data_IF_047024194239
#
_entry.id   IF_047024194239
#
_cell.length_a   1.000
_cell.length_b   1.000
_cell.length_c   1.000
_cell.angle_alpha   90.00
_cell.angle_beta   90.00
_cell.angle_gamma   90.00
#
_symmetry.space_group_name_H-M   'P 1'
#
loop_
_entity.id
_entity.type
_entity.pdbx_description
1 polymer ?
#
# COMPACT_ATOMS: atom_id res chain seq x y z
N UNK A 1 -3.53 -21.36 69.84
CA UNK A 1 -2.57 -20.40 70.19
C UNK A 1 -3.06 -19.12 69.64
N UNK A 2 -3.72 -18.36 70.02
CA UNK A 2 -4.30 -16.95 69.91
C UNK A 2 -3.02 -15.76 69.46
N UNK A 3 -2.85 -15.82 68.45
CA UNK A 3 -1.59 -14.87 67.81
C UNK A 3 -1.86 -13.65 68.02
N UNK A 4 -1.33 -12.86 69.23
CA UNK A 4 -1.25 -11.58 70.06
C UNK A 4 -0.83 -10.60 69.38
N UNK A 5 -2.05 -10.00 68.56
CA UNK A 5 -1.90 -8.90 67.37
C UNK A 5 -0.54 -7.25 67.88
N UNK A 6 -1.00 -7.52 69.71
CA UNK A 6 -0.16 -6.68 69.79
C UNK A 6 1.49 -6.63 69.60
N UNK A 7 1.80 -8.43 69.66
CA UNK A 7 2.73 -8.83 70.08
C UNK A 7 3.53 -9.07 68.48
N UNK A 8 2.61 -8.92 67.70
CA UNK A 8 3.14 -8.62 66.16
C UNK A 8 3.42 -6.87 65.88
N UNK A 9 2.82 -6.32 66.23
CA UNK A 9 2.96 -4.48 65.53
C UNK A 9 3.84 -4.06 66.61
N UNK A 10 4.39 -5.14 67.73
CA UNK A 10 5.62 -4.76 68.64
C UNK A 10 7.05 -5.52 67.90
N UNK A 11 6.73 -5.89 67.67
CA UNK A 11 8.10 -7.25 66.53
C UNK A 11 8.22 -5.87 65.37
N UNK A 12 7.46 -5.54 64.49
CA UNK A 12 7.43 -4.61 63.29
C UNK A 12 7.88 -3.28 64.04
N UNK A 13 7.77 -2.57 64.84
CA UNK A 13 8.07 -1.97 64.95
C UNK A 13 9.51 -1.70 65.58
N UNK A 14 9.91 -2.84 66.32
CA UNK A 14 11.33 -3.13 66.39
C UNK A 14 12.33 -3.12 65.24
N UNK A 15 11.77 -3.95 64.31
CA UNK A 15 12.22 -3.80 62.84
C UNK A 15 12.37 -2.91 62.24
N UNK A 16 11.61 -2.20 62.13
CA UNK A 16 11.17 -0.33 61.62
C UNK A 16 12.48 -0.01 61.28
N UNK A 17 13.82 -0.26 61.29
CA UNK A 17 14.97 0.38 60.56
C UNK A 17 15.40 -0.45 59.83
N UNK A 18 15.13 -1.89 60.20
CA UNK A 18 15.69 -2.43 59.33
C UNK A 18 14.54 -3.17 57.88
N UNK A 19 13.48 -3.07 58.31
CA UNK A 19 12.15 -3.24 57.18
C UNK A 19 12.76 -1.43 56.02
N UNK A 20 12.80 -0.35 56.38
CA UNK A 20 12.92 0.85 56.11
C UNK A 20 14.41 0.89 55.28
N UNK A 21 15.27 0.00 55.58
CA UNK A 21 16.94 -0.14 54.67
C UNK A 21 16.23 -1.11 53.95
N UNK A 22 15.61 -2.09 54.22
CA UNK A 22 15.51 -3.00 52.99
C UNK A 22 14.25 -2.20 51.84
N UNK A 23 13.82 -1.85 52.16
CA UNK A 23 12.78 -0.98 51.21
C UNK A 23 13.48 -0.08 50.19
N UNK A 24 14.58 1.05 51.17
CA UNK A 24 15.23 1.78 50.54
C UNK A 24 16.13 1.34 49.28
N UNK A 25 17.00 -0.01 49.74
CA UNK A 25 18.02 -0.84 48.94
C UNK A 25 17.28 -1.98 47.19
N UNK A 26 15.96 -1.51 47.61
CA UNK A 26 15.61 -2.34 46.58
C UNK A 26 15.11 -1.50 45.92
N UNK A 27 14.56 -0.05 45.80
CA UNK A 27 14.24 0.94 45.72
C UNK A 27 15.54 1.42 45.10
N UNK A 28 16.61 1.26 45.46
CA UNK A 28 17.84 1.78 44.72
C UNK A 28 18.21 1.09 43.47
N UNK A 29 18.08 -0.54 44.04
CA UNK A 29 18.17 -1.38 43.13
C UNK A 29 16.92 -1.46 41.61
N UNK A 30 16.01 -0.97 41.77
CA UNK A 30 15.05 -1.01 40.97
C UNK A 30 15.44 0.29 39.87
N UNK A 31 15.53 1.34 40.65
CA UNK A 31 16.18 2.92 40.07
C UNK A 31 17.23 2.51 39.46
N UNK A 32 18.02 2.19 39.84
CA UNK A 32 19.72 1.80 38.70
C UNK A 32 19.14 0.62 37.68
N UNK A 33 18.18 -0.35 37.79
CA UNK A 33 17.93 -1.22 36.84
C UNK A 33 16.95 -0.41 35.45
N UNK A 34 16.07 0.97 36.67
CA UNK A 34 15.37 1.30 35.10
C UNK A 34 16.28 2.48 34.29
N UNK A 35 17.07 2.79 34.76
CA UNK A 35 18.68 3.51 34.00
C UNK A 35 19.26 2.76 32.70
N UNK A 36 19.06 0.95 32.98
CA UNK A 36 19.58 0.58 32.04
C UNK A 36 19.17 -0.28 31.17
N UNK A 37 17.76 0.16 31.78
CA UNK A 37 16.58 -0.88 30.52
C UNK A 37 16.23 -0.02 29.05
N UNK A 38 16.84 -0.61 28.23
CA UNK A 38 16.35 0.22 26.97
C UNK A 38 15.10 0.88 26.67
N UNK A 39 14.65 1.96 26.81
CA UNK A 39 13.48 2.59 26.52
C UNK A 39 13.16 2.55 24.88
N UNK A 40 12.07 2.09 25.04
CA UNK A 40 11.28 1.56 23.51
C UNK A 40 9.96 3.18 23.16
N UNK A 41 9.84 3.34 22.61
CA UNK A 41 8.92 4.40 21.80
C UNK A 41 8.71 3.57 20.64
N UNK A 42 7.18 3.81 20.35
CA UNK A 42 6.62 3.53 19.69
C UNK A 42 5.56 4.58 19.28
N UNK A 43 5.95 5.13 17.40
CA UNK A 43 4.72 5.76 17.04
C UNK A 43 3.71 5.20 16.07
N UNK A 44 2.53 5.99 16.33
CA UNK A 44 1.20 4.68 15.94
C UNK A 44 0.16 5.85 14.92
N UNK A 45 -0.02 4.92 13.69
CA UNK A 45 -1.35 6.13 12.85
C UNK A 45 -1.84 5.18 12.36
N UNK A 46 -3.28 5.82 12.62
CA UNK A 46 -4.58 5.37 12.15
C UNK A 46 -5.06 5.28 10.37
N UNK A 47 -5.07 4.22 9.88
CA UNK A 47 -5.41 4.59 8.16
C UNK A 47 -6.36 4.21 7.82
N UNK A 48 -7.50 4.71 6.94
CA UNK A 48 -8.43 4.22 6.70
C UNK A 48 -8.72 4.82 4.84
N UNK A 49 -9.69 4.26 4.57
CA UNK A 49 -9.80 4.62 3.06
C UNK A 49 -10.11 5.58 2.88
N UNK A 50 -9.78 6.34 1.63
CA UNK A 50 -9.98 7.59 1.36
C UNK A 50 -11.19 7.84 1.25
N UNK A 51 -11.52 9.82 1.60
CA UNK A 51 -13.19 9.93 1.99
C UNK A 51 -13.78 10.14 0.27
N UNK A 52 -15.18 9.97 0.01
CA UNK A 52 -15.61 10.03 -1.05
C UNK A 52 -15.57 11.27 -1.51
N UNK A 53 -15.41 12.60 -0.90
CA UNK A 53 -14.89 13.89 -1.53
C UNK A 53 -13.42 13.53 -2.20
N UNK A 54 -12.89 13.25 -1.81
CA UNK A 54 -11.23 13.13 -2.18
C UNK A 54 -11.14 12.37 -3.15
N UNK A 55 -11.86 11.19 -3.43
CA UNK A 55 -11.76 9.93 -4.50
C UNK A 55 -12.38 10.80 -5.61
N UNK A 56 -13.43 11.87 -5.39
CA UNK A 56 -14.37 12.27 -6.37
C UNK A 56 -13.42 12.86 -7.33
N UNK A 57 -12.43 13.25 -7.54
CA UNK A 57 -12.01 13.99 -8.41
C UNK A 57 -10.95 12.81 -9.05
N UNK A 58 -10.32 11.90 -8.84
CA UNK A 58 -9.90 10.86 -9.69
C UNK A 58 -11.20 9.48 -10.24
N UNK A 59 -12.25 9.78 -9.27
CA UNK A 59 -13.68 8.99 -10.08
C UNK A 59 -14.15 9.76 -11.61
N UNK A 60 -13.98 11.22 -11.84
CA UNK A 60 -14.39 11.66 -12.98
C UNK A 60 -13.32 12.09 -14.00
N UNK A 61 -12.41 11.91 -13.40
CA UNK A 61 -11.28 11.31 -14.93
C UNK A 61 -11.04 9.52 -15.18
N UNK A 62 -11.40 8.99 -13.82
CA UNK A 62 -11.49 7.63 -14.58
C UNK A 62 -13.21 7.39 -15.31
N UNK A 63 -13.85 8.13 -15.14
CA UNK A 63 -15.11 8.13 -15.88
C UNK A 63 -14.90 8.80 -16.96
N UNK A 64 -13.91 9.47 -17.53
CA UNK A 64 -14.01 9.99 -18.66
C UNK A 64 -13.14 8.90 -20.29
N UNK A 65 -12.03 8.55 -18.71
CA UNK A 65 -11.78 6.73 -19.54
C UNK A 65 -12.75 5.97 -19.89
N UNK A 66 -13.62 5.50 -19.15
CA UNK A 66 -14.79 4.83 -19.36
C UNK A 66 -15.93 5.41 -20.63
N UNK A 67 -16.06 6.54 -20.64
CA UNK A 67 -16.62 6.55 -21.63
C UNK A 67 -16.08 6.45 -23.03
N UNK A 68 -14.68 6.31 -23.20
CA UNK A 68 -13.57 5.56 -24.40
C UNK A 68 -13.31 4.37 -24.11
N UNK A 69 -14.13 3.65 -22.98
CA UNK A 69 -14.70 2.01 -23.67
C UNK A 69 -13.18 2.02 -22.70
N UNK A 70 -12.20 2.04 -21.74
CA UNK A 70 -11.52 1.93 -21.01
C UNK A 70 -12.29 1.53 -19.55
N UNK A 71 -12.11 0.33 -19.00
CA UNK A 71 -12.69 0.04 -17.63
C UNK A 71 -11.67 0.03 -16.44
N UNK A 72 -11.37 0.46 -16.11
CA UNK A 72 -10.55 0.35 -14.78
C UNK A 72 -11.57 0.02 -13.36
N UNK A 73 -11.14 -1.38 -12.77
CA UNK A 73 -11.54 -1.96 -11.50
C UNK A 73 -10.80 -1.14 -10.50
N UNK A 74 -10.48 0.36 -10.60
CA UNK A 74 -10.01 1.04 -9.47
C UNK A 74 -10.61 1.72 -8.95
N UNK A 75 -10.92 1.60 -7.48
CA UNK A 75 -12.03 1.96 -6.86
C UNK A 75 -10.76 2.32 -5.10
N UNK A 76 -11.76 2.64 -4.62
CA UNK A 76 -10.92 3.39 -3.26
C UNK A 76 -10.91 2.18 -2.47
N UNK A 77 -11.88 1.50 -2.34
CA UNK A 77 -11.91 0.29 -1.48
C UNK A 77 -10.27 -0.44 -1.78
N UNK A 78 -10.39 -0.93 -3.45
CA UNK A 78 -9.18 -1.69 -3.87
C UNK A 78 -8.01 -0.91 -4.06
N UNK A 79 -7.61 0.25 -3.77
CA UNK A 79 -6.85 0.87 -3.65
C UNK A 79 -5.86 1.18 -1.81
N UNK A 80 -6.82 1.08 -1.10
CA UNK A 80 -6.56 1.22 0.05
C UNK A 80 -6.34 -0.28 0.55
N UNK A 81 -6.63 -1.69 -0.06
CA UNK A 81 -6.29 -2.90 0.16
C UNK A 81 -4.61 -3.03 -0.47
N UNK A 82 -5.03 -2.56 -1.51
CA UNK A 82 -3.18 -2.40 -2.21
C UNK A 82 -2.11 -1.78 -1.55
N UNK A 83 -2.33 -0.38 -0.38
CA UNK A 83 -1.39 0.07 0.16
C UNK A 83 -1.54 -0.71 1.51
N UNK A 84 -2.49 -1.60 1.68
CA UNK A 84 -1.82 -2.32 2.87
C UNK A 84 -1.15 -3.46 3.05
N UNK A 85 -1.44 -4.25 1.34
CA UNK A 85 -0.84 -4.75 1.02
C UNK A 85 0.71 -5.17 0.95
N UNK A 86 0.81 -3.64 0.56
CA UNK A 86 2.14 -2.92 0.24
C UNK A 86 2.82 -2.68 1.12
N UNK A 87 2.41 -2.52 2.74
CA UNK A 87 2.93 -1.83 3.84
C UNK A 87 3.23 -2.80 4.50
N UNK A 88 2.42 -4.34 4.17
CA UNK A 88 3.13 -5.14 4.70
C UNK A 88 3.99 -6.33 4.05
N UNK A 89 4.15 -5.39 3.16
CA UNK A 89 5.10 -6.67 1.90
C UNK A 89 6.74 -6.53 2.63
N UNK A 90 7.49 -7.26 2.88
CA UNK A 90 8.89 -7.73 3.27
C UNK A 90 9.45 -6.83 2.64
N UNK A 91 9.42 -7.38 1.31
CA UNK A 91 10.51 -6.47 0.34
C UNK A 91 10.39 -4.92 0.14
N UNK A 92 9.21 -4.59 0.16
CA UNK A 92 8.68 -2.93 0.16
C UNK A 92 9.36 -2.19 1.72
N UNK A 93 9.41 -2.86 2.88
CA UNK A 93 9.77 -2.47 3.91
C UNK A 93 11.23 -2.49 3.65
N UNK A 94 11.71 -3.72 3.34
CA UNK A 94 13.58 -3.97 3.33
C UNK A 94 13.89 -2.70 2.37
N UNK A 95 13.35 -2.30 0.52
CA UNK A 95 14.08 -1.73 0.21
C UNK A 95 13.44 0.15 0.50
N UNK A 96 12.79 0.22 1.15
CA UNK A 96 12.89 1.54 2.38
C UNK A 96 13.87 1.65 3.48
N UNK A 97 13.48 0.51 4.28
CA UNK A 97 14.87 0.46 5.06
C UNK A 97 16.67 0.94 4.68
N UNK A 98 16.42 -0.02 3.41
CA UNK A 98 18.13 0.69 3.06
C UNK A 98 18.33 1.76 2.61
N UNK A 99 17.36 2.52 1.84
CA UNK A 99 16.96 4.18 1.38
C UNK A 99 16.83 4.96 2.62
N UNK A 100 16.39 4.76 4.03
CA UNK A 100 16.03 5.19 5.07
C UNK A 100 17.17 6.25 5.17
N UNK A 101 17.01 7.38 6.08
CA UNK A 101 17.75 8.33 6.16
C UNK A 101 18.19 7.69 8.18
N UNK A 102 17.33 7.29 8.26
CA UNK A 102 17.41 6.58 9.81
C UNK A 102 18.65 5.23 9.50
N UNK A 103 18.35 4.46 9.02
CA UNK A 103 19.48 3.15 8.65
C UNK A 103 20.68 3.64 7.98
N UNK A 104 20.98 4.97 7.22
CA UNK A 104 21.89 5.53 6.87
C UNK A 104 22.70 5.91 7.68
N UNK A 105 21.97 6.44 8.95
CA UNK A 105 23.03 7.06 10.28
C UNK A 105 23.05 6.11 11.27
N UNK A 106 22.62 5.06 10.97
CA UNK A 106 23.01 3.88 11.66
C UNK A 106 24.59 3.37 11.13
N UNK A 107 24.36 3.02 9.87
CA UNK A 107 25.62 2.75 9.33
C UNK A 107 26.84 3.66 8.73
N UNK A 108 26.63 4.66 8.96
CA UNK A 108 27.66 5.84 8.99
C UNK A 108 28.59 5.71 10.67
N UNK A 109 27.45 5.49 11.67
CA UNK A 109 28.06 5.84 13.63
C UNK A 109 28.49 4.21 13.41
N UNK A 110 28.30 2.90 13.08
CA UNK A 110 28.91 1.68 13.53
C UNK A 110 29.91 1.23 12.68
N UNK A 111 30.02 1.38 11.29
CA UNK A 111 30.77 1.03 10.04
C UNK A 111 30.66 -0.41 10.40
N UNK A 112 29.18 -0.46 9.62
CA UNK A 112 28.74 -1.80 9.78
C UNK A 112 29.03 -3.02 8.51
N UNK A 113 29.39 -3.98 8.24
CA UNK A 113 28.93 -4.74 7.31
C UNK A 113 27.95 -4.99 6.88
N UNK A 114 28.19 -5.28 5.18
CA UNK A 114 26.98 -5.97 4.60
C UNK A 114 25.83 -6.69 5.01
N UNK A 115 26.72 -8.00 5.71
CA UNK A 115 25.79 -8.66 6.47
C UNK A 115 25.10 -8.52 7.86
N UNK A 116 25.83 -7.54 8.65
CA UNK A 116 25.34 -6.66 9.80
C UNK A 116 24.42 -5.43 9.48
N UNK A 117 24.43 -4.88 8.28
CA UNK A 117 23.70 -4.27 7.63
C UNK A 117 22.54 -4.83 7.33
N UNK A 118 21.90 -6.09 6.90
CA UNK A 118 21.03 -6.84 6.53
C UNK A 118 20.07 -7.75 8.04
N UNK A 119 21.12 -7.90 9.08
CA UNK A 119 20.85 -8.32 10.36
C UNK A 119 20.13 -7.45 11.11
N UNK A 120 20.44 -6.14 10.60
CA UNK A 120 19.78 -4.83 11.22
C UNK A 120 18.91 -4.55 10.72
N UNK A 121 18.95 -4.45 9.28
CA UNK A 121 17.46 -4.10 8.41
C UNK A 121 16.13 -5.61 8.81
N UNK A 122 16.35 -6.71 8.98
CA UNK A 122 15.69 -7.74 9.47
C UNK A 122 15.38 -7.56 11.35
N UNK A 123 15.87 -6.66 11.79
CA UNK A 123 15.63 -6.70 13.50
C UNK A 123 14.95 -5.18 13.63
N UNK A 124 14.82 -4.21 12.30
CA UNK A 124 14.02 -3.07 12.27
C UNK A 124 12.50 -3.62 11.70
N UNK A 125 12.51 -4.25 10.44
CA UNK A 125 11.47 -4.56 10.15
C UNK A 125 10.28 -5.65 11.14
N UNK A 126 10.97 -5.88 12.32
CA UNK A 126 10.56 -6.97 13.01
C UNK A 126 9.53 -5.43 13.90
N UNK A 127 9.98 -4.66 14.07
CA UNK A 127 8.83 -3.33 14.75
C UNK A 127 8.66 -2.78 14.24
N UNK A 128 8.18 -2.86 12.81
CA UNK A 128 6.93 -2.33 11.86
C UNK A 128 5.36 -3.66 12.12
N UNK A 129 4.68 -3.10 12.26
CA UNK A 129 2.94 -3.81 12.53
C UNK A 129 2.25 -2.76 11.62
N UNK A 130 1.14 -3.97 11.60
CA UNK A 130 -0.29 -3.04 11.13
C UNK A 130 -1.10 -4.10 11.88
N UNK A 131 -1.98 -3.75 12.19
CA UNK A 131 -2.97 -4.24 12.94
C UNK A 131 -4.38 -3.66 12.12
N UNK A 132 -5.25 -4.62 11.75
CA UNK A 132 -6.57 -4.42 11.98
C UNK A 132 -7.51 -4.23 12.64
N UNK A 133 -7.96 -2.82 13.03
CA UNK A 133 -8.69 -2.42 13.87
C UNK A 133 -10.20 -3.19 14.25
N UNK A 134 -10.54 -3.58 13.13
CA UNK A 134 -11.94 -4.42 12.70
C UNK A 134 -11.55 -6.18 13.08
N UNK A 135 -10.39 -6.25 13.57
CA UNK A 135 -10.29 -8.03 13.58
C UNK A 135 -10.82 -8.53 14.12
N UNK A 136 -10.89 -7.63 15.78
CA UNK A 136 -11.81 -8.43 17.05
C UNK A 136 -12.94 -8.32 17.04
N UNK A 137 -13.76 -7.77 16.07
CA UNK A 137 -15.26 -6.96 16.02
C UNK A 137 -16.19 -8.00 15.34
N UNK A 138 -15.20 -8.89 14.22
CA UNK A 138 -15.89 -9.42 13.41
C UNK A 138 -17.23 -10.22 13.87
N UNK A 139 -18.08 -10.01 15.17
CA UNK A 139 -19.26 -10.12 15.31
C UNK A 139 -20.34 -9.14 15.32
N UNK A 140 -19.66 -7.65 15.17
CA UNK A 140 -19.94 -6.55 15.59
C UNK A 140 -20.36 -5.76 13.52
N UNK A 141 -21.92 -6.49 13.15
CA UNK A 141 -21.92 -5.69 11.93
C UNK A 141 -22.27 -4.17 11.91
N UNK A 142 -22.00 -3.52 13.01
CA UNK A 142 -21.48 -2.67 13.16
C UNK A 142 -20.71 -1.15 12.31
N UNK A 143 -19.60 -2.08 12.52
CA UNK A 143 -18.26 -0.89 12.05
C UNK A 143 -18.21 -0.72 10.47
N UNK A 144 -19.32 0.07 10.32
CA UNK A 144 -19.19 0.68 9.05
C UNK A 144 -18.00 1.36 8.28
N UNK A 145 -16.97 1.33 8.84
CA UNK A 145 -15.42 2.06 8.69
C UNK A 145 -14.40 0.70 8.96
N UNK A 146 -13.89 0.66 7.90
CA UNK A 146 -12.32 0.19 7.64
C UNK A 146 -11.13 0.98 8.12
N UNK A 147 -10.67 0.35 9.24
CA UNK A 147 -9.31 1.40 9.95
C UNK A 147 -7.93 -0.19 10.18
N UNK A 148 -6.70 0.74 9.85
CA UNK A 148 -5.56 -0.05 10.16
C UNK A 148 -4.76 0.96 11.20
N UNK A 149 -4.39 0.09 12.28
CA UNK A 149 -3.41 0.62 12.98
C UNK A 149 -1.83 0.35 12.55
N UNK A 150 -1.58 1.53 12.45
CA UNK A 150 0.29 0.84 11.77
C UNK A 150 1.33 1.76 12.96
N UNK A 151 2.27 0.89 12.81
CA UNK A 151 3.08 1.32 14.10
C UNK A 151 4.63 0.86 13.90
N UNK A 152 5.44 1.75 14.61
CA UNK A 152 6.97 1.49 14.37
C UNK A 152 7.56 2.01 15.94
N UNK A 153 8.50 1.01 16.38
CA UNK A 153 9.00 1.09 17.93
C UNK A 153 10.81 1.36 17.67
N UNK A 154 10.65 2.64 17.63
CA UNK A 154 12.74 2.81 18.17
C UNK A 154 12.82 3.36 19.46
N UNK A 155 14.59 3.41 19.76
CA UNK A 155 14.79 4.03 20.42
C UNK A 155 14.52 5.42 21.03
N UNK A 156 14.35 6.40 19.98
CA UNK A 156 13.81 7.43 20.53
C UNK A 156 12.03 7.70 19.70
N UNK A 157 11.35 8.67 20.52
CA UNK A 157 10.51 9.07 19.80
C UNK A 157 10.18 9.69 18.51
N UNK A 158 11.52 10.77 18.50
CA UNK A 158 11.63 11.30 17.11
C UNK A 158 11.82 9.90 15.47
N UNK A 159 12.81 9.28 16.12
CA UNK A 159 12.95 8.00 15.02
C UNK A 159 11.79 7.06 14.85
N UNK A 160 11.34 6.72 15.83
CA UNK A 160 9.89 6.12 15.63
C UNK A 160 9.12 6.56 14.79
N UNK A 161 8.60 8.54 14.90
CA UNK A 161 7.67 8.96 14.08
C UNK A 161 8.25 9.12 12.80
N UNK A 162 9.81 9.39 12.32
CA UNK A 162 10.68 9.79 10.80
C UNK A 162 10.38 8.79 10.12
N UNK A 163 10.76 7.57 10.81
CA UNK A 163 10.42 6.03 10.24
C UNK A 163 8.95 5.38 9.98
N UNK A 164 8.18 5.61 10.80
CA UNK A 164 6.41 5.24 10.85
C UNK A 164 6.09 6.17 9.45
N UNK A 165 6.17 7.71 9.36
CA UNK A 165 5.66 8.48 8.43
C UNK A 165 6.52 8.56 7.13
N UNK A 166 7.84 8.25 7.10
CA UNK A 166 8.38 8.00 5.92
C UNK A 166 8.18 6.52 5.09
N UNK A 167 7.90 5.55 5.73
CA UNK A 167 7.25 4.15 5.28
C UNK A 167 5.92 4.42 4.60
N UNK A 168 5.34 5.15 5.20
CA UNK A 168 3.51 5.53 4.43
C UNK A 168 3.65 6.31 3.50
N UNK A 169 4.43 7.74 3.59
CA UNK A 169 4.81 8.07 2.30
C UNK A 169 4.97 7.40 1.58
N UNK A 170 6.24 6.49 1.59
CA UNK A 170 6.84 5.54 0.54
C UNK A 170 5.91 4.46 -0.05
N UNK A 171 5.19 4.05 0.47
CA UNK A 171 4.11 3.17 0.34
C UNK A 171 3.10 4.00 -0.60
N UNK A 172 2.62 4.95 0.03
CA UNK A 172 1.87 5.61 -0.74
C UNK A 172 2.19 6.33 -2.12
N UNK A 173 3.47 6.20 -2.71
CA UNK A 173 4.09 6.82 -3.65
C UNK A 173 4.07 5.23 -4.46
N UNK A 174 4.36 4.10 -3.84
CA UNK A 174 4.48 2.91 -4.82
C UNK A 174 3.24 2.65 -4.94
N UNK A 175 2.02 2.49 -4.07
CA UNK A 175 0.75 2.51 -4.84
C UNK A 175 0.22 3.37 -5.85
N UNK A 176 0.22 4.71 -5.93
CA UNK A 176 0.04 5.60 -7.06
C UNK A 176 0.82 5.30 -8.31
N UNK A 177 2.26 4.58 -7.90
CA UNK A 177 3.07 4.71 -9.35
C UNK A 177 2.31 3.39 -9.66
N UNK A 178 2.02 2.17 -9.15
CA UNK A 178 1.59 0.97 -9.17
C UNK A 178 0.00 1.25 -10.34
N UNK A 179 -0.48 2.15 -9.58
CA UNK A 179 -2.32 2.58 -10.22
C UNK A 179 -2.11 3.03 -11.57
N UNK A 180 -0.94 4.54 -12.03
CA UNK A 180 -0.55 4.53 -12.74
C UNK A 180 -0.06 3.69 -13.88
N UNK A 181 0.51 2.86 -13.76
CA UNK A 181 1.15 1.60 -14.14
C UNK A 181 -0.11 0.47 -15.14
N UNK A 182 -0.59 0.25 -14.33
CA UNK A 182 -2.13 -0.48 -14.60
C UNK A 182 -2.66 0.40 -15.58
N UNK A 183 -3.26 2.15 -14.97
CA UNK A 183 -3.93 2.70 -16.47
C UNK A 183 -3.41 3.10 -17.61
N UNK A 184 -2.01 3.27 -17.37
CA UNK A 184 -0.97 2.97 -18.36
C UNK A 184 -0.99 1.67 -19.62
N UNK A 185 -1.41 0.82 -18.85
CA UNK A 185 -1.37 -0.27 -19.63
C UNK A 185 -2.40 -0.75 -19.90
N UNK A 186 -3.61 -0.64 -19.71
CA UNK A 186 -4.50 -0.61 -20.26
C UNK A 186 -5.05 0.56 -20.92
N UNK A 187 -4.67 1.56 -21.45
CA UNK A 187 -4.60 2.62 -22.19
C UNK A 187 -4.01 2.20 -23.64
N UNK A 188 -2.71 0.91 -23.17
CA UNK A 188 -2.02 0.81 -24.33
C UNK A 188 -2.45 -0.63 -25.33
N UNK A 189 -3.15 -1.23 -24.31
CA UNK A 189 -4.03 -2.48 -25.11
C UNK A 189 -5.23 -1.90 -25.36
N UNK A 190 -5.76 -1.18 -25.57
CA UNK A 190 -6.89 -0.43 -26.00
C UNK A 190 -6.34 0.49 -27.48
N UNK A 191 -5.53 1.31 -27.00
CA UNK A 191 -4.96 1.96 -28.63
C UNK A 191 -4.93 0.73 -29.11
N UNK A 192 -3.94 -0.07 -29.07
CA UNK A 192 -3.64 -1.60 -30.18
C UNK A 192 -4.22 -2.01 -30.58
N UNK A 193 -5.66 -2.31 -29.79
CA UNK A 193 -6.82 -2.97 -30.36
C UNK A 193 -7.57 -2.17 -31.45
N UNK A 194 -8.03 -0.50 -30.72
CA UNK A 194 -8.54 -0.20 -31.83
C UNK A 194 -7.35 0.43 -33.43
N UNK A 195 -6.14 0.45 -33.23
CA UNK A 195 -5.59 0.08 -34.56
C UNK A 195 -5.45 -1.10 -34.99
N UNK A 196 -6.04 -1.86 -34.54
CA UNK A 196 -5.87 -3.34 -35.45
C UNK A 196 -7.40 -3.60 -35.86
N UNK A 197 -8.24 -3.16 -35.63
CA UNK A 197 -9.71 -3.52 -35.68
C UNK A 197 -9.25 -2.40 -37.22
N UNK A 198 -8.96 -1.01 -36.78
CA UNK A 198 -9.06 -0.06 -38.24
C UNK A 198 -8.16 -0.39 -39.50
N UNK A 199 -6.89 -1.45 -38.96
CA UNK A 199 -6.50 -2.07 -40.00
C UNK A 199 -7.55 -3.11 -40.82
N UNK A 200 -8.28 -4.17 -39.96
CA UNK A 200 -9.18 -4.74 -40.87
C UNK A 200 -10.02 -4.42 -41.57
N UNK A 201 -10.23 -2.85 -40.86
CA UNK A 201 -11.28 -2.11 -41.45
C UNK A 201 -11.30 -1.61 -42.58
N UNK A 202 -9.71 -1.57 -42.79
CA UNK A 202 -9.27 -0.76 -44.17
C UNK A 202 -8.95 -2.00 -44.97
N UNK A 203 -8.59 -3.10 -44.86
CA UNK A 203 -8.29 -4.05 -45.74
C UNK A 203 -9.84 -4.48 -46.34
N UNK A 204 -11.05 -4.46 -45.29
CA UNK A 204 -12.50 -5.21 -45.54
C UNK A 204 -12.91 -4.10 -46.66
N UNK A 205 -12.23 -2.71 -46.68
CA UNK A 205 -13.50 -1.78 -47.22
C UNK A 205 -12.55 -1.99 -48.80
N UNK A 206 -11.48 -1.77 -48.96
CA UNK A 206 -10.04 -2.25 -49.98
C UNK A 206 -10.76 -3.50 -50.69
N UNK A 207 -10.95 -4.39 -50.12
CA UNK A 207 -11.30 -5.62 -50.60
C UNK A 207 -13.26 -6.14 -51.25
N UNK A 208 -13.80 -5.15 -50.46
CA UNK A 208 -15.21 -4.79 -51.10
C UNK A 208 -14.94 -3.49 -52.55
N UNK A 209 -14.23 -2.82 -52.22
CA UNK A 209 -14.07 -2.00 -53.77
C UNK A 209 -13.48 -2.69 -54.80
N UNK A 210 -12.21 -3.04 -54.04
CA UNK A 210 -11.78 -4.06 -55.50
C UNK A 210 -12.65 -5.48 -56.21
N UNK A 211 -14.00 -6.10 -55.21
CA UNK A 211 -14.36 -6.75 -55.88
C UNK A 211 -16.14 -5.59 -56.89
N UNK A 212 -16.25 -4.36 -56.33
CA UNK A 212 -16.66 -3.62 -57.13
C UNK A 212 -16.52 -3.11 -58.53
N UNK A 213 -15.05 -3.16 -58.30
CA UNK A 213 -13.98 -2.57 -59.63
C UNK A 213 -14.38 -3.61 -60.51
N UNK A 214 -14.21 -4.61 -60.05
CA UNK A 214 -14.44 -6.05 -60.66
C UNK A 214 -16.15 -6.49 -61.38
N UNK A 215 -16.93 -6.38 -60.59
CA UNK A 215 -18.40 -6.38 -60.82
C UNK A 215 -18.84 -5.77 -62.14
N UNK A 216 -17.95 -4.20 -61.68
CA UNK A 216 -18.17 -3.26 -63.04
C UNK A 216 -17.49 -3.21 -64.70
N UNK A 217 -16.34 -4.08 -64.44
CA UNK A 217 -15.43 -4.18 -65.10
C UNK A 217 -15.89 -5.49 -65.92
N UNK A 218 -16.62 -6.56 -65.54
CA UNK A 218 -17.42 -7.79 -65.90
C UNK A 218 -18.41 -7.15 -67.02
N UNK A 219 -19.39 -6.33 -66.00
CA UNK A 219 -20.59 -5.53 -66.35
C UNK A 219 -20.29 -5.37 -67.89
N UNK A 220 -19.02 -4.33 -67.47
CA UNK A 220 -18.63 -3.18 -68.83
C UNK A 220 -18.68 -4.17 -70.09
N UNK A 221 -17.79 -5.26 -69.75
CA UNK A 221 -17.74 -6.11 -71.25
C UNK A 221 -18.65 -6.55 -71.31
N UNK A 222 -19.34 -6.98 -70.61
CA UNK A 222 -20.68 -7.51 -71.07
C UNK A 222 -21.79 -6.71 -71.81
N UNK A 223 -21.49 -5.63 -71.36
CA UNK A 223 -22.44 -4.62 -72.34
C UNK A 223 -21.58 -4.31 -73.60
N UNK A 224 -20.82 -4.11 -73.68
CA UNK A 224 -19.64 -3.98 -74.73
C UNK A 224 -19.87 -5.07 -75.97
N UNK A 225 -19.40 -6.74 -75.50
CA UNK A 225 -20.07 -7.70 -76.10
C UNK A 225 -21.77 -7.96 -76.79
N UNK A 226 -22.34 -7.33 -76.32
CA UNK A 226 -24.22 -7.26 -76.56
C UNK A 226 -24.09 -6.25 -77.37
N UNK A 227 -23.22 -4.51 -77.42
CA UNK A 227 -23.45 -3.55 -78.51
C UNK A 227 -24.08 -2.24 -78.03
N UNK A 228 -24.28 -2.53 -76.53
CA UNK A 228 -25.00 -1.79 -75.93
C UNK A 228 -24.28 -0.55 -75.69
N UNK A 229 -24.84 0.66 -76.71
CA UNK A 229 -23.84 2.03 -76.57
C UNK A 229 -24.21 2.88 -76.19
N UNK A 230 -25.58 2.80 -75.27
CA UNK A 230 -26.26 4.06 -74.33
C UNK A 230 -26.55 3.28 -73.40
N UNK A 231 -26.39 4.02 -72.19
CA UNK A 231 -27.15 3.49 -70.41
C UNK A 231 -28.27 3.77 -71.21
N UNK A 232 -29.19 2.25 -70.46
CA UNK A 232 -30.69 2.42 -70.65
C UNK A 232 -30.72 2.66 -69.10
N UNK A 233 -31.61 4.14 -68.36
CA UNK A 233 -32.12 4.62 -67.22
C UNK A 233 -33.45 4.05 -67.44
N UNK A 234 -33.62 3.23 -66.44
CA UNK A 234 -34.91 3.11 -65.38
C UNK A 234 -35.19 3.74 -64.54
#
# INVERSE_FOLDING_TARGET
EEIDLFDLIRVLWAAKIKIVGVILFFACIGFLVSFVLPQKWTSSAVVTPAESVQWSELNKELSKLHVLGVDFDINRDSAFALFIKKFQSVNSLNEYMRSSPYVMEIIKKKNISALELHRAIVGLSENMKSVDDNASKKNDKSSLYVSWTLSFTAPTSKEAHDVLSGYINYVSSLVVRDLMEDIRNELEVKTNVEKEILALDEIKIRNQLNADIRRLNYSLEVANAAGIKKPVYS
#
